data_IF_936368848149
#
_entry.id   IF_936368848149
#
_cell.length_a   1.000
_cell.length_b   1.000
_cell.length_c   1.000
_cell.angle_alpha   90.00
_cell.angle_beta   90.00
_cell.angle_gamma   90.00
#
_symmetry.space_group_name_H-M   'P 1'
#
loop_
_entity.id
_entity.type
_entity.pdbx_description
1 polymer ?
#
# COMPACT_ATOMS: atom_id res chain seq x y z
N UNK A 1 3.02 20.75 14.90
CA UNK A 1 1.36 20.22 14.94
C UNK A 1 1.76 19.00 14.93
N UNK A 2 0.66 17.93 15.99
CA UNK A 2 0.46 16.66 15.61
C UNK A 2 -1.06 16.57 15.67
N UNK A 3 -1.61 15.71 14.71
CA UNK A 3 -3.23 15.25 14.50
C UNK A 3 -3.22 13.94 14.87
N UNK A 4 -3.86 13.76 16.12
CA UNK A 4 -4.33 12.07 16.04
C UNK A 4 -4.97 12.00 15.38
N UNK A 5 -5.53 10.87 14.83
CA UNK A 5 -6.41 10.44 14.15
C UNK A 5 -6.67 8.56 14.38
N UNK A 6 -7.98 7.73 14.96
CA UNK A 6 -7.73 6.87 14.71
C UNK A 6 -9.04 5.88 14.38
N UNK A 7 -9.80 4.48 14.23
CA UNK A 7 -10.45 3.65 13.92
C UNK A 7 -10.53 2.81 14.95
N UNK A 8 -11.77 2.13 15.23
CA UNK A 8 -11.81 0.83 15.64
C UNK A 8 -12.73 -0.16 14.75
N UNK A 9 -12.99 -1.42 14.37
CA UNK A 9 -13.61 -2.17 13.60
C UNK A 9 -14.06 -2.99 14.88
N UNK A 10 -15.31 -3.68 14.70
CA UNK A 10 -15.74 -4.96 15.28
C UNK A 10 -16.78 -5.19 14.04
N UNK A 11 -16.33 -6.58 14.24
CA UNK A 11 -16.62 -7.73 12.78
C UNK A 11 -17.48 -8.72 13.13
N UNK A 12 -18.77 -9.11 13.23
CA UNK A 12 -19.11 -10.56 13.68
C UNK A 12 -19.17 -11.19 12.40
N UNK A 13 -18.97 -12.21 12.30
CA UNK A 13 -18.62 -13.70 11.26
C UNK A 13 -19.63 -14.60 11.71
N UNK A 14 -20.37 -14.98 10.57
CA UNK A 14 -20.88 -16.33 10.52
C UNK A 14 -20.63 -17.16 9.91
N UNK A 15 -20.15 -18.43 9.71
CA UNK A 15 -19.62 -19.19 8.62
C UNK A 15 -20.75 -20.54 8.54
N UNK A 16 -21.76 -21.05 7.76
CA UNK A 16 -22.19 -21.92 7.67
C UNK A 16 -21.74 -23.46 7.81
N UNK A 17 -20.22 -23.39 7.99
CA UNK A 17 -19.57 -24.79 8.22
C UNK A 17 -18.44 -24.47 9.25
N UNK A 18 -18.67 -23.45 10.29
CA UNK A 18 -17.68 -22.87 11.64
C UNK A 18 -18.28 -22.17 12.10
N UNK A 19 -17.36 -22.16 13.37
CA UNK A 19 -18.00 -21.02 14.41
C UNK A 19 -17.99 -19.22 14.10
N UNK A 20 -18.79 -19.12 14.23
CA UNK A 20 -19.07 -17.85 14.53
C UNK A 20 -18.05 -17.14 15.22
N UNK A 21 -17.66 -16.13 14.77
CA UNK A 21 -16.55 -15.13 15.88
C UNK A 21 -16.83 -13.93 15.81
N UNK A 22 -16.46 -13.23 16.72
CA UNK A 22 -16.51 -11.71 16.87
C UNK A 22 -15.27 -11.18 16.93
N UNK A 23 -14.82 -10.26 16.12
CA UNK A 23 -13.85 -10.22 16.06
C UNK A 23 -13.41 -8.41 16.32
N UNK A 24 -12.44 -7.56 16.87
CA UNK A 24 -12.19 -6.16 17.53
C UNK A 24 -10.69 -5.90 16.63
N UNK A 25 -10.45 -4.91 16.12
CA UNK A 25 -9.11 -3.90 15.73
C UNK A 25 -9.17 -2.67 15.85
N UNK A 26 -7.98 -2.30 16.78
CA UNK A 26 -7.84 -0.49 16.81
C UNK A 26 -6.58 -0.11 16.35
N UNK A 27 -6.82 1.37 15.38
CA UNK A 27 -5.82 1.86 15.04
C UNK A 27 -5.74 3.74 15.41
N UNK A 28 -4.39 3.77 15.92
CA UNK A 28 -4.36 5.13 15.92
C UNK A 28 -2.68 5.44 15.03
N UNK A 29 -3.09 7.20 14.29
CA UNK A 29 -2.64 7.57 13.65
C UNK A 29 -2.30 8.80 14.02
N UNK A 30 -0.83 8.96 14.45
CA UNK A 30 -0.32 10.62 14.87
C UNK A 30 0.77 11.07 12.84
N UNK A 31 0.18 12.14 12.74
CA UNK A 31 0.41 13.07 11.88
C UNK A 31 1.00 14.02 12.28
N UNK A 32 2.13 13.97 11.76
CA UNK A 32 3.27 15.36 12.42
C UNK A 32 3.64 15.95 11.31
N UNK A 33 2.94 17.60 11.14
CA UNK A 33 3.34 18.24 10.27
C UNK A 33 4.86 18.45 11.18
N UNK A 34 5.99 18.62 10.34
CA UNK A 34 7.93 18.63 10.67
C UNK A 34 7.88 20.15 10.18
N UNK A 35 7.65 20.51 9.29
CA UNK A 35 7.47 21.90 8.39
C UNK A 35 6.55 22.03 7.48
N UNK A 36 6.48 23.23 6.54
CA UNK A 36 5.80 23.21 5.56
C UNK A 36 5.88 22.22 4.28
N UNK A 37 7.15 21.60 4.23
CA UNK A 37 7.63 20.51 3.22
C UNK A 37 7.57 19.02 3.82
N UNK A 38 7.45 19.07 5.12
CA UNK A 38 7.93 18.00 5.42
C UNK A 38 6.96 17.41 6.48
N UNK A 39 6.20 15.76 6.13
CA UNK A 39 5.59 15.67 6.94
C UNK A 39 5.51 14.09 7.42
N UNK A 40 5.61 13.87 8.54
CA UNK A 40 5.95 12.47 9.13
C UNK A 40 4.32 11.41 9.92
N UNK A 41 4.40 10.53 9.84
CA UNK A 41 3.18 9.43 9.97
C UNK A 41 3.90 8.34 10.75
N UNK A 42 2.90 8.11 11.83
CA UNK A 42 3.29 6.80 12.59
C UNK A 42 2.04 6.21 13.39
N UNK A 43 1.94 5.45 13.00
CA UNK A 43 0.29 4.54 13.10
C UNK A 43 0.70 2.75 13.92
N UNK A 44 -0.29 2.92 15.09
CA UNK A 44 -0.21 1.52 15.74
C UNK A 44 -1.60 0.94 15.01
N UNK A 45 -1.35 -0.19 15.30
CA UNK A 45 -2.61 -0.79 15.33
C UNK A 45 -2.90 -2.14 16.22
N UNK A 46 -3.46 -2.90 16.54
CA UNK A 46 -3.89 -3.89 16.43
C UNK A 46 -3.82 -5.34 15.61
N UNK A 47 -3.61 -6.32 16.02
CA UNK A 47 -4.24 -7.19 14.38
C UNK A 47 -5.60 -7.77 14.58
N UNK A 48 -6.54 -7.87 13.83
CA UNK A 48 -7.84 -8.20 13.95
C UNK A 48 -7.68 -9.77 15.04
N UNK A 49 -8.48 -9.31 16.63
CA UNK A 49 -8.45 -10.38 17.38
C UNK A 49 -10.08 -10.70 18.34
N UNK A 50 -10.01 -12.25 18.26
CA UNK A 50 -11.42 -12.60 18.83
C UNK A 50 -11.44 -12.24 19.65
N UNK A 51 -12.41 -11.46 19.95
CA UNK A 51 -13.27 -10.98 21.40
C UNK A 51 -13.88 -12.54 22.27
N UNK A 52 -13.65 -12.58 23.13
CA UNK A 52 -14.02 -13.95 24.43
C UNK A 52 -12.83 -14.83 24.13
N UNK A 53 -12.09 -15.05 23.38
CA UNK A 53 -11.11 -15.90 22.87
C UNK A 53 -9.82 -15.41 24.29
N UNK A 54 -9.52 -16.12 25.07
CA UNK A 54 -8.26 -15.26 26.44
C UNK A 54 -6.87 -15.31 25.80
N UNK A 55 -6.77 -16.17 24.55
CA UNK A 55 -5.41 -16.27 24.10
C UNK A 55 -4.97 -15.34 22.65
N UNK A 56 -6.26 -14.80 22.70
CA UNK A 56 -5.84 -13.54 21.30
C UNK A 56 -4.88 -12.73 21.31
N UNK A 57 -4.18 -12.24 20.34
CA UNK A 57 -3.03 -12.02 20.21
C UNK A 57 -3.64 -10.49 20.12
N UNK A 58 -3.61 -9.70 21.40
CA UNK A 58 -4.08 -8.20 21.68
C UNK A 58 -2.80 -7.00 21.04
N UNK A 59 -1.91 -7.73 21.13
CA UNK A 59 -0.20 -7.02 20.46
C UNK A 59 -0.73 -6.03 19.72
N UNK A 60 -0.06 -4.64 19.98
CA UNK A 60 0.27 -3.35 18.83
C UNK A 60 1.27 -3.26 18.72
N UNK A 61 1.48 -3.35 17.50
CA UNK A 61 2.81 -3.32 16.38
C UNK A 61 2.47 -1.73 15.52
N UNK A 62 3.74 -1.17 15.06
CA UNK A 62 3.88 0.12 14.03
C UNK A 62 3.35 -0.47 12.69
N UNK A 63 2.57 -0.29 12.03
CA UNK A 63 2.14 -0.95 10.55
C UNK A 63 2.52 0.17 9.74
N UNK A 64 2.54 1.58 10.11
CA UNK A 64 3.14 3.29 9.49
C UNK A 64 3.95 3.77 10.11
N UNK A 65 5.06 4.07 9.40
CA UNK A 65 5.76 4.42 10.36
C UNK A 65 6.84 4.93 9.05
N UNK A 66 6.75 6.74 8.56
CA UNK A 66 7.04 6.99 6.96
C UNK A 66 7.29 8.59 7.64
N UNK A 67 8.31 9.10 6.61
CA UNK A 67 8.67 10.76 6.23
C UNK A 67 8.09 11.03 4.68
N UNK A 68 7.49 11.78 4.26
CA UNK A 68 7.11 12.71 3.05
C UNK A 68 7.97 13.88 3.21
N UNK A 69 8.68 14.46 2.46
CA UNK A 69 9.32 15.99 2.01
C UNK A 69 9.06 16.11 0.18
N UNK A 70 8.40 17.38 0.44
CA UNK A 70 8.27 17.93 -0.77
C UNK A 70 9.38 19.27 -1.10
N UNK A 71 9.72 18.40 -2.60
CA UNK A 71 11.11 19.43 -2.85
C UNK A 71 10.70 20.47 -3.72
N UNK A 72 9.48 21.33 -3.52
CA UNK A 72 8.87 22.22 -4.25
C UNK A 72 7.28 21.50 -4.26
N UNK A 73 6.78 22.05 -5.35
CA UNK A 73 5.53 22.09 -5.94
C UNK A 73 5.17 20.40 -6.69
N UNK A 74 5.92 19.64 -7.11
CA UNK A 74 5.59 18.92 -8.03
C UNK A 74 7.05 17.91 -8.08
N UNK A 75 7.71 17.66 -6.55
CA UNK A 75 8.33 16.68 -6.86
C UNK A 75 8.21 16.16 -5.08
N UNK A 76 8.16 15.02 -4.90
CA UNK A 76 8.03 14.43 -3.27
C UNK A 76 9.26 13.26 -3.45
N UNK A 77 9.50 13.26 -1.96
CA UNK A 77 9.96 11.91 -1.28
C UNK A 77 9.32 11.43 -0.56
N UNK A 78 8.57 10.21 -0.37
CA UNK A 78 8.17 9.62 0.58
C UNK A 78 9.16 8.00 1.38
N UNK A 79 9.52 8.04 2.17
CA UNK A 79 10.91 7.03 3.29
C UNK A 79 10.16 6.08 4.34
N UNK A 80 10.27 4.68 4.39
CA UNK A 80 9.76 4.54 5.62
C UNK A 80 8.91 3.16 5.29
N UNK A 81 7.78 2.38 6.27
CA UNK A 81 7.13 1.38 5.68
C UNK A 81 5.22 3.22 5.32
N UNK A 82 5.04 2.23 4.33
CA UNK A 82 3.70 2.77 4.28
C UNK A 82 2.42 2.08 3.40
N UNK A 83 1.82 2.10 3.06
CA UNK A 83 0.66 1.32 2.50
C UNK A 83 0.71 2.25 0.77
N UNK A 84 0.74 1.62 -0.12
CA UNK A 84 1.07 1.16 -1.32
C UNK A 84 0.30 0.51 -2.28
N UNK A 85 -0.42 0.83 -3.55
CA UNK A 85 -0.98 -0.05 -4.66
C UNK A 85 -0.03 0.10 -5.80
N UNK A 86 0.47 -0.66 -6.22
CA UNK A 86 1.33 -0.25 -7.41
C UNK A 86 0.78 -0.47 -8.86
N UNK A 87 0.30 0.12 -10.12
CA UNK A 87 -0.31 -0.45 -11.06
C UNK A 87 -1.28 -0.91 -11.08
N UNK A 88 -2.37 0.50 -10.21
CA UNK A 88 -3.70 0.22 -9.74
C UNK A 88 -4.33 -0.95 -9.02
N UNK A 89 -3.16 -1.60 -8.01
CA UNK A 89 -3.56 -2.70 -7.29
C UNK A 89 -3.01 -4.14 -8.04
N UNK A 90 -3.02 -4.01 -9.11
CA UNK A 90 -2.27 -4.84 -10.21
C UNK A 90 -1.03 -5.58 -9.86
N UNK A 91 -0.07 -4.77 -9.93
CA UNK A 91 1.76 -5.31 -9.42
C UNK A 91 2.16 -5.46 -8.13
N UNK A 92 1.17 -4.52 -7.44
CA UNK A 92 0.95 -4.91 -5.91
C UNK A 92 -0.11 -4.01 -5.03
N UNK A 93 -0.41 -4.52 -3.98
CA UNK A 93 -1.30 -3.82 -2.88
C UNK A 93 -0.54 -4.12 -1.37
N UNK A 94 -0.49 -3.57 -0.90
CA UNK A 94 -0.14 -3.86 0.15
C UNK A 94 0.74 -2.37 1.07
N UNK A 95 1.63 -3.45 2.01
CA UNK A 95 2.49 -2.36 3.27
C UNK A 95 3.92 -2.46 2.96
N UNK A 96 4.69 -1.49 2.85
CA UNK A 96 5.82 -1.39 1.62
C UNK A 96 6.74 -0.78 2.27
N UNK A 97 8.15 -1.15 2.71
CA UNK A 97 9.19 -0.85 2.99
C UNK A 97 10.06 -0.45 2.18
N UNK A 98 10.18 1.63 2.22
CA UNK A 98 11.17 1.63 1.29
C UNK A 98 11.28 2.82 1.01
N UNK A 99 11.82 3.59 -0.48
CA UNK A 99 11.87 5.00 -0.67
C UNK A 99 11.02 5.19 -1.89
N UNK A 100 9.85 5.70 -2.53
CA UNK A 100 9.15 6.28 -3.59
C UNK A 100 8.91 7.30 -3.95
N UNK A 101 9.61 8.27 -4.94
CA UNK A 101 9.64 9.40 -6.08
C UNK A 101 8.39 9.59 -6.34
N UNK A 102 7.77 10.42 -6.22
CA UNK A 102 6.96 11.19 -7.06
C UNK A 102 6.99 12.87 -7.80
N UNK A 103 7.08 12.58 -9.43
CA UNK A 103 7.46 13.97 -10.03
C UNK A 103 5.90 14.00 -10.72
N UNK A 104 4.94 15.43 -10.66
CA UNK A 104 4.08 15.56 -11.78
C UNK A 104 3.20 16.57 -11.37
N UNK A 105 2.80 16.92 -12.26
CA UNK A 105 1.54 17.71 -12.07
C UNK A 105 -0.03 17.38 -12.60
N UNK A 106 -1.13 18.23 -12.41
CA UNK A 106 -2.54 17.77 -12.67
C UNK A 106 -2.36 16.82 -13.43
N UNK A 107 -2.08 17.18 -14.95
CA UNK A 107 -1.94 16.56 -15.89
C UNK A 107 -0.97 15.18 -16.30
N UNK A 108 0.27 15.19 -15.89
CA UNK A 108 0.96 14.03 -15.78
C UNK A 108 1.42 13.69 -14.61
N UNK A 109 1.37 12.73 -14.10
CA UNK A 109 2.54 11.88 -12.67
C UNK A 109 3.40 10.81 -13.16
N UNK A 110 4.53 11.17 -12.71
CA UNK A 110 5.41 10.05 -12.63
C UNK A 110 5.87 9.57 -11.10
N UNK A 111 5.56 8.08 -10.98
CA UNK A 111 6.22 7.74 -9.85
C UNK A 111 7.14 6.68 -9.70
N UNK A 112 8.04 6.50 -9.17
CA UNK A 112 8.99 5.15 -9.06
C UNK A 112 9.35 4.99 -7.70
N UNK A 113 9.36 3.89 -6.88
CA UNK A 113 9.48 3.29 -5.66
C UNK A 113 10.79 1.92 -6.05
N UNK A 114 11.46 1.91 -4.53
CA UNK A 114 12.26 0.67 -4.41
C UNK A 114 12.14 0.45 -3.38
N UNK A 115 12.43 -0.53 -3.02
CA UNK A 115 12.11 -1.52 -1.52
C UNK A 115 11.30 -2.45 -1.05
N UNK A 116 11.05 -2.74 0.03
CA UNK A 116 10.23 -3.99 0.15
C UNK A 116 8.80 -4.19 0.43
N UNK A 117 8.07 -5.16 -0.55
CA UNK A 117 6.63 -5.76 -0.15
C UNK A 117 6.15 -6.42 1.39
N UNK A 118 6.08 -5.95 2.46
CA UNK A 118 6.30 -6.15 3.79
C UNK A 118 5.01 -6.81 3.96
N UNK A 119 3.97 -6.73 3.21
CA UNK A 119 2.29 -7.30 2.94
C UNK A 119 1.74 -7.62 1.77
N UNK A 120 0.62 -8.63 1.45
CA UNK A 120 0.06 -8.02 0.02
C UNK A 120 0.22 -9.94 -0.73
N UNK A 121 -0.08 -9.76 -1.70
CA UNK A 121 -0.09 -10.97 -2.30
C UNK A 121 1.25 -12.31 -2.29
N UNK A 122 2.36 -11.26 -2.55
CA UNK A 122 3.67 -11.28 -2.98
C UNK A 122 4.44 -12.37 -1.43
N UNK A 123 4.07 -11.81 -0.87
CA UNK A 123 4.74 -12.16 0.59
C UNK A 123 3.77 -13.36 0.85
N UNK A 124 2.83 -14.13 0.57
CA UNK A 124 2.01 -14.92 1.40
C UNK A 124 2.64 -16.24 0.48
N UNK A 125 3.01 -16.10 -0.74
CA UNK A 125 3.83 -17.02 -1.36
C UNK A 125 5.38 -17.69 -0.90
N UNK A 126 6.24 -16.89 -0.30
CA UNK A 126 7.84 -16.63 -0.30
C UNK A 126 7.72 -17.16 1.32
N UNK A 127 6.89 -16.54 1.79
CA UNK A 127 7.72 -16.36 3.58
C UNK A 127 9.00 -15.22 3.75
N UNK A 128 9.10 -14.58 2.77
CA UNK A 128 10.56 -13.69 2.20
C UNK A 128 9.30 -12.26 1.64
N UNK A 129 10.31 -11.10 2.09
CA UNK A 129 9.56 -9.80 1.70
C UNK A 129 10.42 -9.72 0.40
N UNK A 130 9.48 -9.77 -0.75
CA UNK A 130 10.22 -9.34 -2.06
C UNK A 130 10.60 -8.07 -2.19
N UNK A 131 12.00 -7.84 -2.77
CA UNK A 131 12.41 -6.67 -3.08
C UNK A 131 11.41 -6.25 -4.45
N UNK A 132 11.05 -5.14 -4.53
CA UNK A 132 10.42 -4.04 -5.51
C UNK A 132 10.58 -3.27 -6.28
N UNK A 133 10.88 -2.91 -7.23
CA UNK A 133 11.50 -2.01 -8.23
C UNK A 133 10.05 -1.73 -9.15
N UNK A 134 9.44 -0.41 -8.95
CA UNK A 134 8.44 -0.09 -9.50
C UNK A 134 8.38 1.29 -10.35
N UNK A 135 8.37 1.67 -11.50
CA UNK A 135 7.84 2.51 -12.20
C UNK A 135 6.10 2.83 -13.22
N UNK A 136 5.78 4.33 -12.62
CA UNK A 136 4.13 4.39 -13.33
C UNK A 136 4.85 5.65 -13.81
N UNK A 137 3.39 5.75 -14.95
CA UNK A 137 3.10 7.02 -15.70
C UNK A 137 1.72 6.94 -15.36
N UNK A 138 1.17 7.90 -15.39
CA UNK A 138 -0.01 8.67 -15.51
C UNK A 138 -0.74 9.75 -16.28
N UNK A 139 -1.04 10.08 -16.94
CA UNK A 139 -1.39 11.19 -17.41
C UNK A 139 -2.93 11.47 -17.90
N UNK A 140 -3.69 12.64 -17.38
CA UNK A 140 -5.21 13.10 -18.11
C UNK A 140 -5.27 13.46 -19.66
N UNK A 141 -6.22 12.83 -20.27
CA UNK A 141 -6.53 12.99 -21.33
C UNK A 141 -7.95 13.55 -21.82
N UNK A 142 -8.07 15.00 -22.12
CA UNK A 142 -8.68 15.70 -21.92
C UNK A 142 -9.43 15.47 -20.54
N UNK A 143 -10.87 16.03 -20.59
CA UNK A 143 -11.74 15.90 -19.51
C UNK A 143 -12.17 14.70 -18.48
N UNK A 144 -12.35 13.64 -19.71
CA UNK A 144 -12.98 12.23 -18.81
C UNK A 144 -12.07 10.85 -19.30
N UNK A 145 -11.02 11.33 -19.24
CA UNK A 145 -9.72 9.72 -19.32
C UNK A 145 -8.47 10.18 -18.67
N UNK A 146 -8.11 9.40 -17.93
CA UNK A 146 -6.50 8.81 -17.07
C UNK A 146 -6.15 8.03 -17.89
N UNK A 147 -5.43 7.91 -18.51
CA UNK A 147 -4.41 6.83 -18.88
C UNK A 147 -3.05 6.81 -18.36
N UNK A 148 -2.69 5.04 -17.97
CA UNK A 148 -1.50 5.12 -17.50
C UNK A 148 -0.50 3.62 -17.95
N UNK A 149 0.45 3.63 -17.66
CA UNK A 149 1.29 2.56 -17.49
C UNK A 149 2.24 2.25 -16.64
N UNK A 150 2.19 1.20 -16.09
CA UNK A 150 3.32 0.40 -15.29
C UNK A 150 4.48 -0.48 -15.69
N UNK A 151 5.78 -0.37 -14.58
CA UNK A 151 6.28 -1.58 -14.13
C UNK A 151 6.75 -2.01 -13.33
N UNK A 152 6.81 -3.17 -13.13
CA UNK A 152 7.24 -3.63 -11.61
C UNK A 152 8.22 -4.51 -11.69
N UNK A 153 8.99 -4.52 -11.16
CA UNK A 153 10.00 -6.02 -11.15
C UNK A 153 10.14 -6.34 -9.95
N UNK A 154 10.11 -7.61 -9.73
CA UNK A 154 9.63 -8.61 -8.18
C UNK A 154 11.03 -9.57 -8.23
N UNK A 155 11.30 -9.24 -7.44
CA UNK A 155 13.30 -10.01 -6.87
C UNK A 155 12.88 -10.61 -5.86
N UNK A 156 12.72 -12.27 -5.62
CA UNK A 156 12.57 -13.03 -4.32
C UNK A 156 13.17 -14.04 -4.68
N UNK A 157 13.89 -15.02 -3.72
CA UNK A 157 13.87 -16.30 -3.79
C UNK A 157 12.75 -17.00 -3.66
N UNK A 158 12.35 -17.51 -4.67
CA UNK A 158 11.48 -18.81 -4.39
C UNK A 158 9.79 -18.03 -5.03
N UNK A 159 9.88 -17.63 -6.12
CA UNK A 159 8.78 -17.52 -6.92
C UNK A 159 8.92 -19.49 -7.69
N UNK A 160 8.68 -20.28 -6.75
CA UNK A 160 8.01 -21.65 -6.94
C UNK A 160 9.28 -21.91 -7.83
N UNK A 161 10.06 -22.51 -7.61
CA UNK A 161 11.78 -23.73 -8.18
C UNK A 161 12.22 -24.05 -7.60
N UNK A 162 12.35 -25.23 -7.74
CA UNK A 162 12.80 -26.31 -6.89
C UNK A 162 14.77 -26.25 -7.08
N UNK A 163 14.89 -24.94 -7.72
CA UNK A 163 16.71 -24.90 -7.86
C UNK A 163 16.44 -23.26 -7.27
N UNK A 164 17.65 -23.26 -6.64
CA UNK A 164 17.82 -21.98 -5.68
C UNK A 164 18.32 -20.65 -6.85
N UNK A 165 17.75 -20.51 -7.73
CA UNK A 165 17.86 -19.37 -8.83
C UNK A 165 17.21 -18.25 -8.24
N UNK A 166 17.72 -16.99 -7.73
CA UNK A 166 17.14 -15.49 -8.20
C UNK A 166 16.36 -15.03 -8.94
N UNK A 167 14.93 -15.25 -8.81
CA UNK A 167 13.85 -15.38 -9.21
C UNK A 167 13.52 -13.81 -9.31
N UNK A 168 13.20 -13.21 -10.52
CA UNK A 168 12.65 -12.39 -10.77
C UNK A 168 11.56 -11.98 -11.70
N UNK A 169 10.61 -11.64 -11.56
CA UNK A 169 9.48 -11.11 -12.38
C UNK A 169 8.83 -9.84 -12.43
N UNK A 170 9.09 -9.34 -13.88
CA UNK A 170 8.84 -8.27 -14.39
C UNK A 170 6.76 -8.27 -14.80
N UNK A 171 6.22 -7.56 -14.28
CA UNK A 171 4.64 -6.90 -14.19
C UNK A 171 4.92 -5.70 -14.73
N UNK A 172 4.03 -5.40 -16.45
CA UNK A 172 3.86 -4.02 -16.92
C UNK A 172 2.62 -4.35 -17.49
N UNK A 173 1.93 -2.96 -17.52
CA UNK A 173 0.66 -3.35 -18.13
C UNK A 173 -0.30 -1.74 -17.96
N UNK A 174 -1.36 -1.75 -18.34
CA UNK A 174 -1.64 -0.30 -19.11
C UNK A 174 -3.03 -0.39 -18.05
N UNK A 175 -3.59 0.86 -17.53
CA UNK A 175 -4.81 1.31 -16.96
C UNK A 175 -5.53 2.73 -17.99
N UNK A 176 -6.92 2.56 -16.99
CA UNK A 176 -7.72 3.40 -17.86
C UNK A 176 -8.89 3.64 -17.70
N UNK A 177 -8.79 4.91 -16.52
CA UNK A 177 -10.20 5.42 -15.82
C UNK A 177 -10.88 6.20 -16.87
N UNK A 178 -12.00 6.45 -17.34
CA UNK A 178 -13.18 6.98 -18.04
C UNK A 178 -14.18 7.77 -17.33
N UNK A 179 -14.39 8.46 -16.94
CA UNK A 179 -15.07 9.33 -15.98
C UNK A 179 -16.26 9.97 -17.11
N UNK A 180 -17.79 9.49 -17.04
CA UNK A 180 -18.59 10.09 -17.93
C UNK A 180 -19.39 10.87 -17.18
N UNK A 181 -19.76 12.17 -16.85
CA UNK A 181 -20.53 12.87 -15.93
C UNK A 181 -22.09 12.32 -15.68
N UNK A 182 -22.41 11.43 -16.35
CA UNK A 182 -23.85 10.62 -16.85
C UNK A 182 -24.50 9.64 -17.29
N UNK A 183 -23.35 8.42 -17.08
CA UNK A 183 -23.68 7.08 -17.32
C UNK A 183 -22.89 6.83 -15.50
N UNK A 184 -24.66 6.34 -14.78
CA UNK A 184 -24.91 5.18 -13.77
C UNK A 184 -24.96 4.26 -14.96
N UNK A 185 -24.03 3.30 -14.71
CA UNK A 185 -24.23 1.65 -14.64
C UNK A 185 -24.21 0.92 -13.21
N UNK A 186 -25.91 1.09 -13.09
CA UNK A 186 -26.37 0.44 -11.59
C UNK A 186 -25.96 -1.45 -12.03
#
# INVERSE_FOLDING_TARGET
NVKVTGDARLRYQDQEKGNSKFDARARVQFNAKVNDRTDAVVRMTTDSFELGNATADTGVKIDRAYVNHKFGERVSVKAGRFGQAFGAGLAFDGDFDGVQFNAGNEKINFQAAYGYGVSGEFTKATNENPELVVANLNGKVGKHANVGGFYTRVNGEDLKSPVSAKAYKNIYGFNTDLNFDKVWVG
#
